data_IF_060420427409
#
_entry.id   IF_060420427409
#
_cell.length_a   1.000
_cell.length_b   1.000
_cell.length_c   1.000
_cell.angle_alpha   90.00
_cell.angle_beta   90.00
_cell.angle_gamma   90.00
#
_symmetry.space_group_name_H-M   'P 1'
#
loop_
_entity.id
_entity.type
_entity.pdbx_description
1 polymer ?
2 polymer ?
3 non-polymer ?
4 water ?
#
# COMPACT_ATOMS: atom_id res chain seq x y z
N UNK A 2 -12.92 0.54 10.95
CA UNK A 2 -13.20 -0.21 12.15
C UNK A 2 -12.22 -1.36 12.27
N UNK A 3 -11.09 -1.27 11.56
CA UNK A 3 -10.09 -2.33 11.60
C UNK A 3 -8.91 -1.98 12.50
N UNK A 4 -8.19 -3.02 12.92
CA UNK A 4 -7.06 -2.87 13.82
C UNK A 4 -6.01 -1.91 13.30
N UNK A 5 -5.65 -2.07 12.03
CA UNK A 5 -4.67 -1.21 11.37
C UNK A 5 -5.38 -0.26 10.45
N UNK A 6 -4.84 0.96 10.33
CA UNK A 6 -5.36 1.88 9.31
C UNK A 6 -4.96 1.43 7.90
N UNK A 7 -3.74 0.96 7.75
CA UNK A 7 -3.24 0.59 6.42
C UNK A 7 -2.32 -0.59 6.49
N UNK A 8 -2.40 -1.40 5.45
CA UNK A 8 -1.45 -2.43 5.17
C UNK A 8 -0.58 -1.98 3.99
N UNK A 9 0.69 -2.36 4.00
CA UNK A 9 1.60 -1.91 2.93
C UNK A 9 1.98 -3.09 2.11
N UNK A 10 1.63 -3.04 0.86
CA UNK A 10 1.97 -4.08 -0.09
C UNK A 10 3.07 -3.57 -1.05
N UNK A 11 4.22 -4.23 -1.06
CA UNK A 11 5.42 -3.70 -1.75
C UNK A 11 6.36 -4.85 -2.04
N UNK A 12 7.20 -4.65 -3.05
CA UNK A 12 8.24 -5.60 -3.41
C UNK A 12 9.48 -5.41 -2.54
N UNK A 13 10.19 -6.50 -2.23
CA UNK A 13 11.38 -6.38 -1.38
C UNK A 13 12.42 -5.44 -1.96
N UNK A 14 12.48 -5.31 -3.27
CA UNK A 14 13.48 -4.43 -3.88
C UNK A 14 13.29 -2.96 -3.50
N UNK A 15 12.05 -2.59 -3.11
CA UNK A 15 11.71 -1.22 -2.71
C UNK A 15 11.68 -1.05 -1.19
N UNK A 16 12.22 -2.00 -0.45
CA UNK A 16 12.15 -1.97 1.00
C UNK A 16 12.76 -0.75 1.64
N UNK A 17 13.87 -0.27 1.09
CA UNK A 17 14.53 0.88 1.72
C UNK A 17 13.58 2.07 1.88
N UNK A 18 12.97 2.51 0.78
CA UNK A 18 12.05 3.65 0.83
C UNK A 18 10.80 3.26 1.60
N UNK A 19 10.31 2.05 1.39
CA UNK A 19 9.06 1.67 2.06
C UNK A 19 9.20 1.66 3.56
N UNK A 20 10.27 1.07 4.09
CA UNK A 20 10.38 0.98 5.53
C UNK A 20 10.89 2.29 6.12
N UNK A 21 11.94 2.85 5.54
CA UNK A 21 12.59 4.00 6.16
C UNK A 21 11.90 5.31 5.91
N UNK A 22 11.14 5.40 4.82
CA UNK A 22 10.41 6.65 4.51
C UNK A 22 8.92 6.50 4.72
N UNK A 23 8.29 5.58 3.99
CA UNK A 23 6.83 5.50 4.07
C UNK A 23 6.33 5.03 5.43
N UNK A 24 6.79 3.85 5.88
CA UNK A 24 6.30 3.37 7.17
C UNK A 24 6.71 4.31 8.30
N UNK A 25 7.96 4.77 8.27
CA UNK A 25 8.45 5.72 9.26
C UNK A 25 7.53 6.92 9.38
N UNK A 26 7.17 7.53 8.27
CA UNK A 26 6.32 8.71 8.32
C UNK A 26 4.90 8.40 8.75
N UNK A 27 4.36 7.28 8.27
CA UNK A 27 3.02 6.91 8.67
C UNK A 27 2.93 6.74 10.18
N UNK A 28 3.88 6.01 10.75
CA UNK A 28 3.85 5.71 12.17
C UNK A 28 4.06 6.99 12.99
N UNK A 29 4.93 7.88 12.50
CA UNK A 29 5.13 9.16 13.22
C UNK A 29 3.86 10.00 13.25
N UNK A 30 3.05 9.85 12.19
CA UNK A 30 1.80 10.58 12.03
C UNK A 30 0.65 9.92 12.80
N UNK A 31 0.94 8.88 13.58
CA UNK A 31 -0.07 8.17 14.34
C UNK A 31 -0.91 7.19 13.58
N UNK A 32 -0.48 6.84 12.38
CA UNK A 32 -1.20 5.90 11.54
C UNK A 32 -0.71 4.49 11.84
N UNK A 33 -1.63 3.60 12.15
CA UNK A 33 -1.33 2.23 12.54
C UNK A 33 -1.15 1.42 11.26
N UNK A 34 0.03 0.83 11.11
CA UNK A 34 0.47 0.22 9.86
C UNK A 34 0.81 -1.25 10.03
N UNK A 35 0.29 -2.09 9.13
CA UNK A 35 0.72 -3.50 9.05
C UNK A 35 1.88 -3.58 8.06
N UNK A 36 2.98 -4.11 8.54
CA UNK A 36 4.17 -4.28 7.71
C UNK A 36 4.71 -5.67 7.87
N UNK A 37 4.85 -6.35 6.76
CA UNK A 37 5.15 -7.76 6.76
C UNK A 37 6.33 -8.14 7.61
N UNK A 38 7.44 -7.39 7.53
CA UNK A 38 8.67 -7.83 8.18
C UNK A 38 8.56 -7.76 9.68
N UNK A 39 7.54 -7.08 10.19
CA UNK A 39 7.25 -7.07 11.63
C UNK A 39 6.04 -7.94 11.98
N UNK A 40 4.97 -7.83 11.20
CA UNK A 40 3.66 -8.32 11.60
C UNK A 40 3.25 -9.66 11.02
N UNK A 41 3.96 -10.18 10.02
CA UNK A 41 3.61 -11.48 9.47
C UNK A 41 3.84 -12.53 10.53
N UNK A 42 3.07 -13.60 10.47
CA UNK A 42 3.21 -14.76 11.36
C UNK A 42 4.10 -15.81 10.69
N UNK A 43 5.25 -16.12 11.30
CA UNK A 43 6.05 -17.21 10.74
C UNK A 43 5.37 -18.54 10.94
N UNK A 44 5.41 -19.41 9.94
CA UNK A 44 4.75 -20.70 9.97
C UNK A 44 3.35 -20.68 9.45
N UNK A 45 2.80 -19.49 9.19
CA UNK A 45 1.56 -19.40 8.44
C UNK A 45 1.90 -19.45 6.97
N UNK A 46 0.92 -19.88 6.17
CA UNK A 46 1.10 -19.85 4.73
C UNK A 46 1.07 -18.42 4.22
N UNK A 47 1.69 -18.22 3.07
CA UNK A 47 1.71 -16.87 2.48
C UNK A 47 0.29 -16.31 2.38
N UNK A 48 -0.67 -17.13 1.92
CA UNK A 48 -2.02 -16.63 1.72
C UNK A 48 -2.68 -16.22 3.03
N UNK A 49 -2.35 -16.91 4.12
CA UNK A 49 -2.85 -16.54 5.41
C UNK A 49 -2.34 -15.17 5.86
N UNK A 50 -1.06 -14.91 5.66
CA UNK A 50 -0.49 -13.62 6.01
C UNK A 50 -1.01 -12.51 5.13
N UNK A 51 -1.22 -12.78 3.84
CA UNK A 51 -1.88 -11.80 2.95
C UNK A 51 -3.21 -11.41 3.51
N UNK A 52 -4.03 -12.44 3.84
CA UNK A 52 -5.39 -12.19 4.27
C UNK A 52 -5.49 -11.52 5.63
N UNK A 53 -4.60 -11.89 6.54
CA UNK A 53 -4.58 -11.20 7.83
C UNK A 53 -4.31 -9.70 7.65
N UNK A 54 -3.35 -9.37 6.81
CA UNK A 54 -3.01 -7.97 6.59
C UNK A 54 -4.15 -7.24 5.94
N UNK A 55 -4.79 -7.83 4.93
CA UNK A 55 -5.86 -7.12 4.22
C UNK A 55 -7.09 -6.97 5.09
N UNK A 56 -7.53 -8.04 5.74
CA UNK A 56 -8.80 -8.01 6.45
C UNK A 56 -8.72 -7.26 7.77
N UNK A 57 -7.53 -7.10 8.33
CA UNK A 57 -7.38 -6.35 9.54
C UNK A 57 -6.92 -4.90 9.36
N UNK A 58 -6.99 -4.42 8.14
CA UNK A 58 -6.60 -3.06 7.77
C UNK A 58 -7.75 -2.38 7.04
N UNK A 59 -7.88 -1.07 7.20
CA UNK A 59 -8.93 -0.37 6.50
C UNK A 59 -8.66 -0.28 5.02
N UNK A 60 -7.41 -0.06 4.64
CA UNK A 60 -7.04 0.01 3.24
C UNK A 60 -5.65 -0.55 3.04
N UNK A 61 -5.32 -0.89 1.79
CA UNK A 61 -4.00 -1.41 1.42
C UNK A 61 -3.32 -0.41 0.50
N UNK A 62 -2.17 0.06 0.92
CA UNK A 62 -1.31 0.84 0.07
C UNK A 62 -0.56 -0.09 -0.85
N UNK A 63 -0.59 0.20 -2.13
CA UNK A 63 0.07 -0.56 -3.17
C UNK A 63 1.27 0.28 -3.68
N UNK A 64 2.49 -0.16 -3.47
CA UNK A 64 3.70 0.63 -3.82
C UNK A 64 4.12 0.15 -5.21
N UNK A 65 3.62 0.85 -6.25
CA UNK A 65 3.83 0.43 -7.62
C UNK A 65 5.25 0.79 -8.07
N UNK A 66 5.85 -0.15 -8.76
CA UNK A 66 7.20 -0.05 -9.33
C UNK A 66 7.36 -1.22 -10.30
N UNK A 67 8.45 -1.25 -11.07
CA UNK A 67 8.64 -2.40 -11.93
C UNK A 67 8.75 -3.70 -11.17
N UNK A 68 9.35 -3.64 -9.97
CA UNK A 68 9.52 -4.88 -9.19
C UNK A 68 8.23 -5.33 -8.52
N UNK A 69 7.34 -4.39 -8.18
CA UNK A 69 6.02 -4.76 -7.66
C UNK A 69 5.30 -5.71 -8.61
N UNK A 70 5.32 -5.36 -9.90
CA UNK A 70 4.54 -6.08 -10.93
C UNK A 70 5.22 -7.34 -11.42
N UNK A 71 6.36 -7.67 -10.84
CA UNK A 71 7.00 -8.97 -11.08
C UNK A 71 6.95 -9.86 -9.84
N UNK A 72 6.32 -9.42 -8.77
CA UNK A 72 6.36 -10.12 -7.50
C UNK A 72 5.06 -10.89 -7.24
N UNK A 73 5.17 -12.18 -6.99
CA UNK A 73 3.98 -13.05 -6.85
C UNK A 73 3.11 -12.69 -5.65
N UNK A 74 3.74 -12.46 -4.50
CA UNK A 74 2.96 -12.07 -3.33
C UNK A 74 2.27 -10.73 -3.59
N UNK A 75 2.96 -9.77 -4.18
CA UNK A 75 2.33 -8.52 -4.52
C UNK A 75 1.10 -8.71 -5.42
N UNK A 76 1.25 -9.52 -6.46
CA UNK A 76 0.10 -9.70 -7.34
C UNK A 76 -1.11 -10.31 -6.61
N UNK A 77 -0.87 -11.34 -5.80
CA UNK A 77 -1.96 -12.02 -5.10
C UNK A 77 -2.63 -11.04 -4.14
N UNK A 78 -1.81 -10.23 -3.47
CA UNK A 78 -2.34 -9.26 -2.55
C UNK A 78 -3.18 -8.23 -3.26
N UNK A 79 -2.68 -7.76 -4.40
CA UNK A 79 -3.40 -6.78 -5.17
C UNK A 79 -4.76 -7.31 -5.63
N UNK A 80 -4.78 -8.54 -6.13
CA UNK A 80 -6.04 -9.10 -6.61
C UNK A 80 -7.10 -9.12 -5.50
N UNK A 81 -6.74 -9.51 -4.30
CA UNK A 81 -7.67 -9.47 -3.15
C UNK A 81 -7.98 -8.03 -2.78
N UNK A 82 -6.95 -7.18 -2.82
CA UNK A 82 -7.11 -5.77 -2.46
C UNK A 82 -8.13 -5.03 -3.31
N UNK A 83 -8.26 -5.42 -4.58
CA UNK A 83 -9.25 -4.81 -5.46
C UNK A 83 -10.68 -5.04 -4.97
N UNK A 84 -10.87 -6.04 -4.15
CA UNK A 84 -12.20 -6.28 -3.56
C UNK A 84 -12.44 -5.49 -2.28
N UNK A 85 -11.46 -4.67 -1.92
CA UNK A 85 -11.56 -3.80 -0.79
C UNK A 85 -11.16 -2.42 -1.24
N UNK A 86 -10.36 -1.74 -0.45
CA UNK A 86 -9.94 -0.39 -0.82
C UNK A 86 -8.44 -0.36 -0.87
N UNK A 87 -7.93 0.24 -1.94
CA UNK A 87 -6.50 0.40 -2.08
C UNK A 87 -6.13 1.86 -2.29
N UNK A 88 -4.90 2.19 -1.93
CA UNK A 88 -4.28 3.49 -2.21
C UNK A 88 -3.05 3.23 -3.04
N UNK A 89 -3.14 3.40 -4.36
CA UNK A 89 -1.96 3.15 -5.19
C UNK A 89 -1.01 4.36 -5.16
N UNK A 90 0.26 4.03 -4.95
CA UNK A 90 1.36 4.98 -5.02
C UNK A 90 2.23 4.62 -6.20
N UNK A 91 2.47 5.57 -7.11
CA UNK A 91 3.47 5.34 -8.16
C UNK A 91 4.80 5.76 -7.61
N UNK A 92 5.57 4.78 -7.14
CA UNK A 92 6.85 5.03 -6.47
C UNK A 92 7.96 5.15 -7.51
N UNK A 93 8.00 4.22 -8.44
CA UNK A 93 8.94 4.25 -9.57
C UNK A 93 8.17 4.07 -10.86
N UNK A 94 8.56 4.76 -11.95
CA UNK A 94 7.83 4.60 -13.22
C UNK A 94 7.84 3.16 -13.69
N UNK A 95 6.72 2.73 -14.24
CA UNK A 95 6.55 1.34 -14.64
C UNK A 95 5.35 1.22 -15.56
N UNK A 96 5.21 0.06 -16.18
CA UNK A 96 4.01 -0.27 -16.93
C UNK A 96 2.96 -0.70 -15.93
N UNK A 97 1.93 0.13 -15.78
CA UNK A 97 0.81 -0.11 -14.89
C UNK A 97 -0.18 -0.99 -15.65
N UNK A 98 -0.59 -2.12 -15.05
CA UNK A 98 -1.50 -3.04 -15.74
C UNK A 98 -2.84 -2.44 -16.10
N UNK A 99 -3.45 -3.05 -17.11
CA UNK A 99 -4.67 -2.52 -17.68
C UNK A 99 -5.74 -2.26 -16.61
N UNK A 100 -5.84 -3.14 -15.61
CA UNK A 100 -6.93 -3.01 -14.63
C UNK A 100 -6.68 -1.92 -13.62
N UNK A 101 -5.48 -1.32 -13.65
CA UNK A 101 -5.17 -0.13 -12.86
C UNK A 101 -5.01 1.12 -13.69
N UNK A 102 -5.24 1.03 -15.00
CA UNK A 102 -4.94 2.15 -15.91
C UNK A 102 -5.99 3.25 -15.91
N UNK A 103 -7.04 3.05 -15.12
CA UNK A 103 -8.08 4.04 -14.95
C UNK A 103 -8.38 4.27 -13.48
N UNK A 104 -7.38 4.05 -12.63
CA UNK A 104 -7.48 4.32 -11.21
C UNK A 104 -6.51 5.43 -10.80
N UNK A 105 -7.03 6.43 -10.09
CA UNK A 105 -6.21 7.55 -9.66
C UNK A 105 -5.20 7.09 -8.65
N UNK A 106 -3.97 7.57 -8.79
CA UNK A 106 -2.91 7.20 -7.88
C UNK A 106 -2.19 8.45 -7.34
N UNK A 107 -1.46 8.27 -6.25
CA UNK A 107 -0.55 9.28 -5.73
C UNK A 107 0.79 9.13 -6.44
N UNK A 108 1.22 10.17 -7.13
CA UNK A 108 2.37 10.05 -8.02
C UNK A 108 3.62 10.60 -7.34
N UNK A 109 4.40 9.74 -6.72
CA UNK A 109 5.65 10.15 -6.06
C UNK A 109 6.66 10.60 -7.09
N UNK A 110 6.57 10.10 -8.31
CA UNK A 110 7.53 10.42 -9.33
C UNK A 110 7.40 11.82 -9.87
N UNK A 111 6.24 12.46 -9.70
CA UNK A 111 6.01 13.82 -10.18
C UNK A 111 6.61 14.80 -9.16
N UNK A 112 7.85 15.21 -9.42
CA UNK A 112 8.61 15.91 -8.40
C UNK A 112 7.98 17.25 -8.01
N UNK A 113 7.41 17.94 -8.98
CA UNK A 113 6.88 19.29 -8.72
C UNK A 113 5.68 19.27 -7.76
N UNK A 114 4.95 18.15 -7.70
CA UNK A 114 3.80 18.07 -6.75
C UNK A 114 4.14 17.23 -5.54
N UNK A 115 5.42 16.87 -5.43
CA UNK A 115 5.86 16.16 -4.26
C UNK A 115 5.53 16.89 -2.99
N UNK A 116 5.54 18.26 -3.00
CA UNK A 116 5.17 18.98 -1.77
C UNK A 116 3.75 18.67 -1.24
N UNK A 117 2.85 18.04 -2.00
CA UNK A 117 1.52 17.67 -1.48
C UNK A 117 1.27 16.17 -1.32
N UNK A 118 2.28 15.37 -1.64
CA UNK A 118 2.18 13.92 -1.54
C UNK A 118 1.75 13.45 -0.17
N UNK A 119 2.47 13.85 0.88
CA UNK A 119 2.18 13.30 2.19
C UNK A 119 0.82 13.80 2.68
N UNK A 120 0.51 15.07 2.45
CA UNK A 120 -0.79 15.60 2.83
C UNK A 120 -1.91 14.78 2.19
N UNK A 121 -1.76 14.48 0.91
CA UNK A 121 -2.81 13.72 0.23
C UNK A 121 -2.93 12.30 0.77
N UNK A 122 -1.80 11.65 0.99
CA UNK A 122 -1.80 10.30 1.52
C UNK A 122 -2.47 10.26 2.89
N UNK A 123 -2.03 11.13 3.79
CA UNK A 123 -2.54 11.08 5.14
C UNK A 123 -4.03 11.45 5.16
N UNK A 124 -4.45 12.38 4.32
CA UNK A 124 -5.87 12.77 4.28
C UNK A 124 -6.74 11.60 3.86
N UNK A 125 -6.27 10.83 2.88
CA UNK A 125 -7.08 9.71 2.45
C UNK A 125 -7.21 8.65 3.52
N UNK A 126 -6.09 8.37 4.18
CA UNK A 126 -6.08 7.36 5.22
C UNK A 126 -7.01 7.78 6.35
N UNK A 127 -7.00 9.07 6.70
CA UNK A 127 -7.77 9.59 7.83
C UNK A 127 -9.23 9.81 7.50
N UNK A 128 -9.57 9.85 6.21
CA UNK A 128 -10.94 10.11 5.73
C UNK A 128 -11.79 8.92 6.04
N UNK B 1 -14.75 8.23 4.78
CA UNK B 1 -15.49 7.88 3.58
C UNK B 1 -14.75 6.79 2.80
N UNK B 2 -15.50 5.75 2.45
CA UNK B 2 -15.01 4.58 1.70
C UNK B 2 -14.77 4.94 0.24
N UNK B 3 -13.77 4.32 -0.39
CA UNK B 3 -13.57 4.50 -1.84
C UNK B 3 -14.81 4.04 -2.60
N UNK B 4 -15.01 4.61 -3.79
CA UNK B 4 -16.13 4.27 -4.67
C UNK B 4 -17.44 4.57 -3.96
#
# INVERSE_FOLDING_TARGET
MGKTYDVNICYAPEDREWVINTLVFKLERAGIKTFVNIRDDTPGNFFAENIMDAIENSNRTIVVMSPDFFKNNICDKTLQIGLSHQIIPILYRPCEVPYFLNHMTYLDWCDKDVRPVFWRNLFRDIRNN
HHHHHH
#
